data_IF_620689167653
#
_entry.id   IF_620689167653
#
_cell.length_a   1.000
_cell.length_b   1.000
_cell.length_c   1.000
_cell.angle_alpha   90.00
_cell.angle_beta   90.00
_cell.angle_gamma   90.00
#
_symmetry.space_group_name_H-M   'P 1'
#
loop_
_entity.id
_entity.type
_entity.pdbx_description
1 polymer ?
#
# COMPACT_ATOMS: atom_id res chain seq x y z
N UNK A 1 -5.30 -3.07 -13.61
CA UNK A 1 -3.93 -3.41 -13.67
C UNK A 1 -3.36 -3.29 -15.29
N UNK A 2 -2.19 -2.41 -14.60
CA UNK A 2 -1.27 -2.96 -15.28
C UNK A 2 -0.59 -4.63 -15.50
N UNK A 3 -0.71 -5.51 -16.33
CA UNK A 3 -0.32 -6.55 -16.05
C UNK A 3 1.28 -6.72 -15.74
N UNK A 4 2.23 -6.80 -15.59
CA UNK A 4 3.81 -6.06 -14.96
C UNK A 4 3.65 -6.14 -13.36
N UNK A 5 2.42 -5.67 -13.18
CA UNK A 5 2.42 -5.86 -11.71
C UNK A 5 1.70 -6.38 -10.79
N UNK A 6 1.10 -7.81 -11.39
CA UNK A 6 0.66 -8.87 -10.88
C UNK A 6 1.65 -10.15 -10.25
N UNK A 7 1.75 -10.52 -9.16
CA UNK A 7 2.36 -11.44 -8.56
C UNK A 7 1.79 -12.69 -9.06
N UNK A 8 1.04 -13.02 -9.72
CA UNK A 8 0.60 -14.70 -9.79
C UNK A 8 -0.88 -14.66 -8.75
N UNK A 9 -0.41 -14.55 -7.32
CA UNK A 9 -0.85 -14.64 -6.11
C UNK A 9 -2.95 -14.23 -5.94
N UNK A 10 -3.47 -14.86 -6.26
CA UNK A 10 -4.89 -14.43 -6.26
C UNK A 10 -5.20 -13.20 -5.09
N UNK A 11 -5.36 -13.46 -4.16
CA UNK A 11 -5.74 -12.93 -2.89
C UNK A 11 -4.96 -11.39 -3.15
N UNK A 12 -3.40 -11.40 -3.19
CA UNK A 12 -3.16 -10.29 -3.25
C UNK A 12 -3.04 -9.58 -4.54
N UNK A 13 -2.94 -9.99 -5.72
CA UNK A 13 -3.09 -9.69 -7.10
C UNK A 13 -4.56 -8.81 -6.63
N UNK A 14 -5.82 -9.29 -6.25
CA UNK A 14 -7.10 -8.48 -6.19
C UNK A 14 -6.68 -7.34 -5.00
N UNK A 15 -6.22 -7.59 -3.95
CA UNK A 15 -5.92 -6.65 -3.19
C UNK A 15 -4.99 -5.13 -3.55
N UNK A 16 -4.43 -5.80 -4.23
CA UNK A 16 -3.70 -4.53 -5.19
C UNK A 16 -4.76 -3.90 -6.43
N UNK A 17 -5.80 -4.79 -6.70
CA UNK A 17 -6.57 -3.77 -7.39
C UNK A 17 -7.69 -2.86 -6.97
N UNK A 18 -8.22 -3.21 -5.76
CA UNK A 18 -8.86 -2.52 -4.41
C UNK A 18 -7.90 -1.46 -3.88
N UNK A 19 -7.05 -1.37 -4.06
CA UNK A 19 -6.38 -0.28 -3.44
C UNK A 19 -6.03 0.49 -4.36
N UNK A 20 -5.54 0.15 -5.68
CA UNK A 20 -5.59 1.37 -6.99
C UNK A 20 -6.72 1.46 -7.51
N UNK A 21 -7.99 0.64 -7.22
CA UNK A 21 -9.28 1.58 -7.10
C UNK A 21 -9.40 2.85 -6.31
N UNK A 22 -9.38 2.04 -5.33
CA UNK A 22 -9.53 3.42 -3.94
C UNK A 22 -8.90 4.54 -4.26
N UNK A 23 -7.52 4.61 -5.28
CA UNK A 23 -6.80 5.52 -5.18
C UNK A 23 -6.89 6.26 -5.91
N UNK A 24 -8.13 5.89 -7.20
CA UNK A 24 -8.26 6.21 -8.49
C UNK A 24 -9.59 6.59 -8.38
N UNK A 25 -10.46 6.45 -7.54
CA UNK A 25 -11.58 6.93 -6.83
C UNK A 25 -11.28 8.67 -6.14
N UNK A 26 -10.31 8.71 -4.84
CA UNK A 26 -10.03 9.45 -4.27
C UNK A 26 -8.91 10.63 -5.21
N UNK A 27 -8.61 10.25 -6.22
CA UNK A 27 -8.03 11.60 -7.43
C UNK A 27 -9.22 11.92 -8.35
N UNK A 28 -10.36 11.12 -8.69
CA UNK A 28 -11.45 11.52 -9.23
C UNK A 28 -12.58 12.57 -8.42
N UNK A 29 -12.26 12.42 -6.97
CA UNK A 29 -13.21 13.20 -6.29
C UNK A 29 -12.77 14.78 -6.50
N UNK A 30 -11.52 15.03 -5.66
CA UNK A 30 -11.05 16.10 -6.01
C UNK A 30 -11.39 16.93 -4.48
N UNK A 31 -10.55 18.03 -4.34
CA UNK A 31 -10.70 18.96 -3.23
C UNK A 31 -12.19 19.04 -2.57
N UNK A 32 -12.72 18.74 -3.21
CA UNK A 32 -14.61 18.88 -2.71
C UNK A 32 -15.13 18.04 -1.68
N UNK A 33 -15.22 17.45 -1.48
CA UNK A 33 -15.70 16.72 -0.69
C UNK A 33 -15.76 16.80 0.67
N UNK A 34 -16.45 16.97 1.80
CA UNK A 34 -16.00 16.97 2.73
C UNK A 34 -16.10 15.65 3.82
N UNK A 35 -15.76 14.48 3.31
CA UNK A 35 -15.34 12.91 3.25
C UNK A 35 -13.77 12.82 3.50
N UNK A 36 -13.15 14.07 2.71
CA UNK A 36 -11.66 13.62 1.98
C UNK A 36 -10.52 12.93 3.22
N UNK A 37 -11.10 13.12 4.74
CA UNK A 37 -10.36 12.64 5.99
C UNK A 37 -10.74 11.15 5.80
N UNK A 38 -12.21 11.24 5.43
CA UNK A 38 -12.95 9.63 5.84
C UNK A 38 -12.06 8.93 4.50
N UNK A 39 -12.39 9.49 3.17
CA UNK A 39 -11.61 8.60 2.28
C UNK A 39 -9.86 8.01 2.53
N UNK A 40 -9.26 9.02 3.39
CA UNK A 40 -7.31 8.74 3.48
C UNK A 40 -7.87 7.63 4.80
N UNK A 41 -8.63 7.77 5.39
CA UNK A 41 -8.71 7.06 6.97
C UNK A 41 -9.08 5.65 6.41
N UNK A 42 -10.15 5.15 5.39
CA UNK A 42 -10.38 3.97 4.88
C UNK A 42 -9.29 3.46 3.96
N UNK A 43 -8.48 4.79 3.59
CA UNK A 43 -7.31 3.84 2.51
C UNK A 43 -6.32 3.11 3.18
N UNK A 44 -5.81 4.13 4.15
CA UNK A 44 -4.83 3.46 4.94
C UNK A 44 -5.10 2.24 5.50
N UNK A 45 -6.34 1.90 6.30
CA UNK A 45 -7.10 0.49 6.48
C UNK A 45 -6.85 -0.13 5.72
N UNK A 46 -7.26 0.06 4.12
CA UNK A 46 -6.58 -0.87 2.94
C UNK A 46 -5.31 -1.52 3.06
N UNK A 47 -4.73 -0.17 2.79
CA UNK A 47 -3.54 -0.34 2.75
C UNK A 47 -2.27 -1.08 4.56
N UNK A 48 -2.95 -1.46 5.59
CA UNK A 48 -2.27 -1.94 6.75
C UNK A 48 -3.26 -3.38 6.54
N UNK A 49 -3.79 -3.63 5.98
CA UNK A 49 -5.13 -5.00 5.81
C UNK A 49 -4.38 -5.67 4.74
N UNK A 50 -4.03 -5.31 4.02
CA UNK A 50 -3.09 -5.55 2.34
C UNK A 50 -1.83 -5.85 3.28
N UNK A 51 -0.93 -5.58 3.75
CA UNK A 51 0.29 -5.87 4.31
C UNK A 51 0.26 -6.87 5.05
N UNK A 52 -0.34 -6.90 6.17
CA UNK A 52 -1.43 -8.38 6.93
C UNK A 52 -1.09 -9.32 6.31
N UNK A 53 -2.13 -8.95 5.24
CA UNK A 53 -1.54 -10.55 4.02
C UNK A 53 -0.88 -10.78 3.54
N UNK A 54 -0.01 -9.92 2.90
CA UNK A 54 0.82 -9.78 3.13
C UNK A 54 1.72 -11.08 3.65
N UNK A 55 2.16 -10.45 4.80
CA UNK A 55 3.59 -10.61 5.73
C UNK A 55 3.12 -12.16 5.87
N UNK A 56 1.64 -12.96 6.17
CA UNK A 56 0.87 -14.19 6.32
C UNK A 56 1.33 -14.58 5.24
N UNK A 57 0.97 -14.52 4.03
CA UNK A 57 1.76 -14.86 2.68
C UNK A 57 3.26 -14.76 2.96
N UNK A 58 3.84 -14.45 2.56
CA UNK A 58 5.23 -14.32 2.85
C UNK A 58 6.11 -15.27 3.94
N UNK A 59 5.11 -15.42 5.52
CA UNK A 59 5.70 -16.38 6.58
C UNK A 59 5.80 -17.80 5.79
N UNK A 60 4.86 -18.16 5.15
CA UNK A 60 4.93 -19.22 4.04
C UNK A 60 5.96 -19.98 2.73
N UNK A 61 6.87 -18.56 2.67
CA UNK A 61 7.71 -18.71 1.46
C UNK A 61 9.41 -19.15 2.37
N UNK A 62 10.18 -19.27 1.56
CA UNK A 62 11.61 -19.61 1.56
C UNK A 62 11.96 -18.47 1.64
N UNK A 63 11.70 -17.51 1.73
CA UNK A 63 12.47 -16.07 1.67
C UNK A 63 13.71 -16.01 2.20
N UNK A 64 14.72 -15.10 1.78
CA UNK A 64 16.12 -15.10 2.96
C UNK A 64 15.46 -14.12 4.28
N UNK A 65 15.48 -14.29 5.44
CA UNK A 65 15.36 -13.48 6.27
C UNK A 65 15.46 -12.20 6.80
N UNK A 66 16.72 -11.68 5.92
CA UNK A 66 16.99 -9.71 5.52
C UNK A 66 15.67 -9.82 4.71
N UNK A 67 15.55 -9.98 3.58
CA UNK A 67 14.48 -9.83 3.09
C UNK A 67 13.16 -9.89 3.47
N UNK A 68 13.14 -10.47 4.23
CA UNK A 68 11.34 -10.38 5.14
C UNK A 68 11.80 -9.47 6.21
N UNK A 69 12.39 -9.53 6.84
CA UNK A 69 12.66 -7.90 7.49
C UNK A 69 12.61 -6.73 6.90
N UNK A 70 13.15 -6.88 6.14
CA UNK A 70 13.58 -5.60 4.80
C UNK A 70 12.09 -4.96 4.95
N UNK A 71 10.99 -6.18 4.32
CA UNK A 71 9.88 -5.66 3.77
C UNK A 71 9.10 -5.21 4.64
N UNK A 72 8.93 -6.22 5.74
CA UNK A 72 8.07 -5.71 6.94
C UNK A 72 8.36 -4.66 7.35
N UNK A 73 9.83 -4.08 7.07
CA UNK A 73 10.11 -2.65 7.97
C UNK A 73 9.71 -1.63 7.15
N UNK A 74 9.28 -1.45 5.66
CA UNK A 74 8.88 -0.77 4.53
C UNK A 74 7.46 -0.77 4.88
N UNK A 75 6.83 -2.19 5.07
CA UNK A 75 5.14 -1.34 5.73
C UNK A 75 5.17 -0.69 6.71
N UNK A 76 5.95 -1.21 7.47
CA UNK A 76 5.87 -0.11 8.99
C UNK A 76 6.25 1.33 9.16
N UNK A 77 7.23 1.54 7.93
CA UNK A 77 7.28 3.42 7.23
C UNK A 77 6.50 3.84 7.05
N UNK A 78 5.66 2.65 5.77
CA UNK A 78 4.55 3.55 5.55
C UNK A 78 3.72 3.62 5.71
N UNK A 79 2.98 2.83 7.15
CA UNK A 79 2.23 2.74 8.08
C UNK A 79 2.01 4.13 9.16
N UNK A 80 4.13 4.23 9.35
CA UNK A 80 3.93 5.32 10.30
C UNK A 80 3.70 6.69 9.43
N UNK A 81 4.39 6.77 8.28
CA UNK A 81 4.73 7.83 7.45
C UNK A 81 2.82 7.86 7.25
N UNK A 82 1.86 7.38 6.69
CA UNK A 82 0.58 7.38 6.68
C UNK A 82 -0.43 8.20 7.64
N UNK A 83 0.51 7.58 8.86
CA UNK A 83 -0.51 7.97 10.58
C UNK A 83 0.05 9.38 10.61
N UNK A 84 1.45 9.72 10.58
CA UNK A 84 1.74 10.81 10.74
C UNK A 84 0.98 12.34 10.21
N UNK A 85 0.94 12.04 8.80
CA UNK A 85 0.11 12.84 7.92
C UNK A 85 -1.72 13.11 8.55
N UNK A 86 -2.07 11.71 8.55
CA UNK A 86 -3.60 11.84 9.11
C UNK A 86 -3.65 12.67 10.71
N UNK A 87 -2.62 12.59 11.55
CA UNK A 87 -2.65 13.37 12.73
C UNK A 87 -2.37 15.33 11.99
N UNK A 88 -0.89 15.19 11.29
CA UNK A 88 -1.06 16.46 10.85
C UNK A 88 -1.97 17.33 10.15
N UNK A 89 -2.92 16.53 9.71
CA UNK A 89 -4.18 17.11 8.71
C UNK A 89 -5.28 17.43 9.99
N UNK A 90 -5.72 16.15 10.75
CA UNK A 90 -6.12 16.52 12.00
C UNK A 90 -5.73 17.90 12.60
N UNK A 91 -4.23 18.22 12.67
CA UNK A 91 -3.64 19.15 13.68
C UNK A 91 -4.28 20.52 13.11
N UNK A 92 -4.80 20.65 12.13
CA UNK A 92 -4.68 21.76 11.20
C UNK A 92 -3.47 22.46 10.05
N UNK A 93 -2.59 21.41 10.21
CA UNK A 93 -1.32 21.86 9.32
C UNK A 93 -1.78 21.31 7.78
N UNK A 94 -1.23 22.50 7.27
CA UNK A 94 -2.02 22.39 6.00
C UNK A 94 -1.33 21.26 4.87
N UNK A 95 -1.21 20.14 4.81
CA UNK A 95 -1.05 19.46 3.94
C UNK A 95 -1.96 20.05 2.38
N UNK A 96 -1.30 19.96 1.33
CA UNK A 96 -2.33 20.43 0.05
C UNK A 96 -3.11 18.80 -0.35
N UNK A 97 -4.25 18.94 -0.54
CA UNK A 97 -4.50 17.55 -1.04
C UNK A 97 -3.48 16.77 -2.46
N UNK A 98 -2.97 17.50 -3.26
CA UNK A 98 -2.13 17.23 -4.07
C UNK A 98 -1.01 16.31 -3.20
N UNK A 99 -0.29 16.94 -2.19
CA UNK A 99 0.71 16.60 -1.60
C UNK A 99 0.44 15.18 -0.93
N UNK A 100 -0.83 15.14 -0.74
CA UNK A 100 -1.31 13.79 0.55
C UNK A 100 -1.68 12.90 -0.67
N UNK A 101 -2.28 13.20 -1.96
CA UNK A 101 -2.28 11.96 -2.84
C UNK A 101 -1.13 11.73 -3.89
N UNK A 102 0.07 12.51 -3.55
CA UNK A 102 1.05 12.15 -4.28
C UNK A 102 1.98 11.23 -3.02
N UNK A 103 1.79 11.35 -1.98
CA UNK A 103 2.50 10.23 -1.21
C UNK A 103 1.57 9.00 -1.42
N UNK A 104 -0.02 8.92 -1.43
CA UNK A 104 -0.42 7.82 -1.46
C UNK A 104 -0.41 6.99 -2.60
N UNK A 105 -0.08 7.62 -3.98
CA UNK A 105 0.42 7.35 -5.04
C UNK A 105 1.52 6.67 -5.23
N UNK A 106 2.50 7.45 -4.23
CA UNK A 106 4.04 6.91 -4.09
C UNK A 106 4.37 5.36 -3.34
N UNK A 107 3.58 5.70 -2.39
CA UNK A 107 3.94 4.33 -1.64
C UNK A 107 3.44 3.47 -2.31
N UNK A 108 2.09 2.90 -2.43
CA UNK A 108 1.50 2.08 -2.75
C UNK A 108 2.23 1.73 -4.19
N UNK A 109 2.51 2.30 -5.19
CA UNK A 109 3.42 2.11 -7.22
C UNK A 109 4.51 1.66 -6.48
N UNK A 110 5.48 2.55 -5.78
CA UNK A 110 6.74 2.14 -5.13
C UNK A 110 6.86 0.48 -4.13
N UNK A 111 6.19 1.03 -3.35
CA UNK A 111 6.15 -0.74 -2.70
C UNK A 111 5.84 -1.84 -3.45
N UNK A 112 4.73 -1.87 -4.47
CA UNK A 112 4.56 -3.11 -5.55
C UNK A 112 5.83 -3.25 -6.18
N UNK A 113 6.80 -2.05 -6.81
CA UNK A 113 7.70 -2.57 -8.04
C UNK A 113 9.20 -3.18 -6.91
N UNK A 114 9.25 -2.09 -6.00
CA UNK A 114 10.62 -2.50 -5.28
C UNK A 114 10.87 -3.66 -4.16
N UNK A 115 9.41 -3.83 -3.51
CA UNK A 115 9.25 -5.29 -2.75
C UNK A 115 8.31 -6.48 -3.09
N UNK A 116 7.15 -5.75 -3.36
CA UNK A 116 6.14 -7.21 -3.98
C UNK A 116 6.53 -7.65 -5.27
N UNK A 117 7.06 -7.34 -5.85
CA UNK A 117 7.65 -7.81 -7.14
C UNK A 117 8.71 -8.76 -6.78
N UNK A 118 9.49 -8.47 -5.99
CA UNK A 118 10.92 -9.21 -6.02
C UNK A 118 10.39 -10.59 -5.00
N UNK A 119 9.35 -10.79 -4.75
CA UNK A 119 8.71 -11.93 -4.14
C UNK A 119 8.42 -13.22 -5.20
N UNK A 120 8.39 -12.69 -6.53
CA UNK A 120 7.90 -13.72 -7.59
C UNK A 120 9.16 -14.76 -7.55
N UNK A 121 10.20 -14.59 -7.70
CA UNK A 121 11.16 -15.95 -8.28
C UNK A 121 10.07 -17.46 -6.76
N UNK A 122 10.08 -16.47 -6.20
CA UNK A 122 9.86 -17.47 -4.45
C UNK A 122 8.23 -17.71 -4.50
N UNK A 123 7.59 -17.34 -5.06
CA UNK A 123 6.19 -17.80 -5.31
C UNK A 123 6.30 -19.21 -6.20
N UNK A 124 6.70 -18.77 -7.61
CA UNK A 124 6.51 -19.45 -8.45
C UNK A 124 7.55 -21.26 -8.20
N UNK A 125 8.27 -20.95 -7.33
CA UNK A 125 9.19 -22.68 -6.63
C UNK A 125 8.02 -23.42 -5.60
N UNK A 126 7.64 -24.52 -5.99
CA UNK A 126 7.38 -25.16 -5.41
C UNK A 126 8.39 -25.60 -4.02
N UNK A 127 7.87 -24.94 -2.71
CA UNK A 127 8.56 -25.77 -2.23
C UNK A 127 9.19 -26.91 -1.23
#
# INVERSE_FOLDING_TARGET
MNKHLLLGVPNIDHQHDELLRSLQHLLAAGKCDEGFSEVISRLTIQIHDHFQSEERFMAGLALPPEMMREHEREHSRIIEELTQMHLDTMAGLRLSFEDIIGHFVSYISQHVIEFDLRLKPYIAQPA
#
